data_IF_006824952184
#
_entry.id   IF_006824952184
#
_cell.length_a   1.000
_cell.length_b   1.000
_cell.length_c   1.000
_cell.angle_alpha   90.00
_cell.angle_beta   90.00
_cell.angle_gamma   90.00
#
_symmetry.space_group_name_H-M   'P 1'
#
loop_
_entity.id
_entity.type
_entity.pdbx_description
1 polymer ?
#
# COMPACT_ATOMS: atom_id res chain seq x y z
N UNK A 1 -13.80 13.51 2.87
CA UNK A 1 -12.44 13.34 3.40
C UNK A 1 -11.34 12.77 3.07
N UNK A 2 -10.13 12.82 2.37
CA UNK A 2 -9.11 11.67 2.59
C UNK A 2 -7.74 12.17 3.13
N UNK A 3 -7.27 11.18 4.09
CA UNK A 3 -6.21 11.09 4.83
C UNK A 3 -5.23 9.94 5.26
N UNK A 4 -4.05 10.04 5.08
CA UNK A 4 -3.34 9.23 5.61
C UNK A 4 -3.07 9.42 6.80
N UNK A 5 -2.74 8.16 7.15
CA UNK A 5 -2.45 7.92 9.21
C UNK A 5 -1.71 7.21 9.18
N UNK A 6 -0.64 7.00 10.41
CA UNK A 6 -0.14 5.62 10.67
C UNK A 6 -1.11 4.93 11.09
N UNK A 7 -0.91 3.36 10.32
CA UNK A 7 -1.41 1.94 11.10
C UNK A 7 -1.18 1.66 12.02
N UNK A 8 -1.94 1.15 12.91
CA UNK A 8 -1.82 1.09 14.27
C UNK A 8 -3.05 -0.54 14.65
N UNK A 9 -2.35 -1.61 16.10
CA UNK A 9 -2.78 -2.46 16.01
C UNK A 9 -4.40 -2.16 16.08
N UNK A 10 -5.00 -1.09 15.89
CA UNK A 10 -6.48 -1.47 16.23
C UNK A 10 -7.29 -1.05 14.57
N UNK A 11 -6.37 -1.08 13.74
CA UNK A 11 -6.52 -1.26 12.41
C UNK A 11 -6.83 -2.47 11.68
N UNK A 12 -5.91 -3.34 12.35
CA UNK A 12 -5.29 -4.53 11.84
C UNK A 12 -6.94 -5.38 11.30
N UNK A 13 -8.01 -5.43 11.73
CA UNK A 13 -9.14 -5.86 11.64
C UNK A 13 -9.72 -5.02 10.05
N UNK A 14 -9.25 -3.78 10.22
CA UNK A 14 -10.23 -2.72 9.18
C UNK A 14 -8.81 -3.27 8.16
N UNK A 15 -7.81 -3.69 7.86
CA UNK A 15 -6.75 -3.97 6.91
C UNK A 15 -7.17 -5.04 6.35
N UNK A 16 -6.97 -6.18 7.45
CA UNK A 16 -7.31 -7.87 6.80
C UNK A 16 -8.72 -7.90 6.26
N UNK A 17 -9.92 -7.26 6.42
CA UNK A 17 -11.12 -7.63 5.88
C UNK A 17 -10.97 -6.49 5.02
N UNK A 18 -10.27 -5.65 4.74
CA UNK A 18 -9.88 -4.85 3.36
C UNK A 18 -9.32 -5.67 2.25
N UNK A 19 -8.48 -6.97 2.55
CA UNK A 19 -8.19 -7.52 1.12
C UNK A 19 -8.96 -8.44 0.48
N UNK A 20 -8.34 -8.39 -0.74
CA UNK A 20 -9.36 -8.90 -1.75
C UNK A 20 -8.17 -10.00 -2.55
N UNK A 21 -9.04 -10.44 -3.45
CA UNK A 21 -7.83 -11.71 -4.55
C UNK A 21 -6.96 -10.63 -5.08
N UNK A 22 -6.88 -9.45 -5.41
CA UNK A 22 -5.98 -8.92 -6.51
C UNK A 22 -5.12 -8.30 -5.06
N UNK A 23 -5.37 -8.06 -4.22
CA UNK A 23 -4.58 -7.36 -3.06
C UNK A 23 -3.71 -8.70 -2.98
N UNK A 24 -4.05 -10.14 -2.85
CA UNK A 24 -3.47 -11.14 -2.54
C UNK A 24 -2.67 -11.75 -3.48
N UNK A 25 -2.86 -11.38 -4.53
CA UNK A 25 -2.32 -11.95 -5.92
C UNK A 25 -1.39 -10.92 -6.21
N UNK A 26 -1.21 -10.16 -5.92
CA UNK A 26 -0.32 -8.71 -6.41
C UNK A 26 0.59 -8.07 -5.01
N UNK A 27 0.37 -8.05 -3.96
CA UNK A 27 1.23 -7.69 -3.11
C UNK A 27 1.57 -8.72 -2.00
N UNK A 28 0.24 -9.49 -1.12
CA UNK A 28 0.61 -10.18 -0.30
C UNK A 28 1.29 -11.28 -0.14
N UNK A 29 0.90 -12.02 -1.52
CA UNK A 29 0.88 -13.59 -1.72
C UNK A 29 0.35 -14.55 -1.41
N UNK A 30 -0.27 -14.38 -0.19
CA UNK A 30 -0.73 -15.07 0.74
C UNK A 30 -1.94 -14.00 1.39
N UNK A 31 -3.35 -14.46 2.23
CA UNK A 31 -3.75 -14.22 3.11
C UNK A 31 -3.19 -13.22 4.51
N UNK A 32 -3.66 -12.29 5.06
CA UNK A 32 -2.69 -11.67 6.18
C UNK A 32 -3.86 -11.80 7.36
N UNK A 33 -2.91 -12.66 8.28
CA UNK A 33 -3.13 -13.26 9.60
C UNK A 33 -3.09 -12.25 10.58
N UNK A 34 -4.35 -12.05 11.56
CA UNK A 34 -4.21 -10.70 12.57
C UNK A 34 -2.30 -10.57 13.24
N UNK A 35 -1.79 -11.90 12.99
CA UNK A 35 -0.38 -11.85 14.06
C UNK A 35 0.52 -11.54 12.64
N UNK A 36 0.70 -11.71 11.51
CA UNK A 36 1.29 -11.07 10.47
C UNK A 36 1.15 -9.51 10.14
N UNK A 37 0.24 -9.05 10.22
CA UNK A 37 -0.32 -7.62 10.12
C UNK A 37 -0.04 -7.01 11.43
N UNK A 38 -0.44 -7.43 12.92
CA UNK A 38 0.60 -6.67 13.47
C UNK A 38 1.98 -6.41 13.31
N UNK A 39 2.76 -7.67 13.21
CA UNK A 39 4.39 -7.60 12.63
C UNK A 39 4.63 -6.67 11.76
N UNK A 40 3.71 -6.60 10.91
CA UNK A 40 4.01 -5.59 9.72
C UNK A 40 3.92 -4.59 10.17
N UNK A 41 2.93 -4.03 11.05
CA UNK A 41 2.64 -2.46 11.30
C UNK A 41 3.67 -1.71 12.50
N UNK A 42 4.49 -2.67 13.20
CA UNK A 42 5.30 -2.96 13.92
C UNK A 42 6.54 -2.69 13.67
N UNK A 43 6.77 -3.22 12.14
CA UNK A 43 8.09 -2.64 11.03
C UNK A 43 7.71 -1.43 10.71
N UNK A 44 6.71 -1.16 10.23
CA UNK A 44 6.71 0.33 9.75
C UNK A 44 6.76 1.11 10.85
N UNK A 45 6.26 1.10 11.74
CA UNK A 45 6.29 1.74 12.96
C UNK A 45 7.94 2.03 13.51
N UNK A 46 8.78 0.98 13.55
CA UNK A 46 10.14 0.85 14.13
C UNK A 46 10.81 1.59 12.73
N UNK A 47 10.60 0.96 11.75
CA UNK A 47 11.23 1.96 10.54
C UNK A 47 10.97 3.43 10.39
N UNK A 48 9.85 4.25 10.65
CA UNK A 48 9.50 5.45 10.85
C UNK A 48 10.23 5.90 11.66
N UNK A 49 10.31 5.66 13.04
CA UNK A 49 10.90 6.09 14.12
C UNK A 49 12.72 5.93 13.40
N UNK A 50 13.19 5.36 13.01
CA UNK A 50 14.77 5.14 12.66
C UNK A 50 14.80 6.52 11.24
N UNK A 51 13.62 6.78 10.86
CA UNK A 51 13.20 7.70 9.58
C UNK A 51 14.30 6.59 8.03
N UNK A 52 14.43 5.34 8.35
CA UNK A 52 14.47 4.35 7.74
C UNK A 52 13.87 3.33 6.79
N UNK A 53 14.33 2.59 5.87
CA UNK A 53 13.62 1.33 5.57
C UNK A 53 11.91 1.84 4.82
N UNK A 54 11.07 0.65 4.50
CA UNK A 54 9.55 0.83 4.48
C UNK A 54 9.14 1.66 5.58
N UNK A 55 8.55 2.62 4.68
CA UNK A 55 7.12 3.39 5.58
C UNK A 55 5.80 3.38 5.19
N UNK A 56 4.72 3.48 5.81
CA UNK A 56 3.83 2.87 5.52
C UNK A 56 2.20 3.21 6.00
N UNK A 57 1.12 3.95 5.41
CA UNK A 57 0.06 4.52 5.78
C UNK A 57 -1.42 3.91 5.33
N UNK A 58 -2.55 3.99 6.31
CA UNK A 58 -3.32 3.59 6.13
C UNK A 58 -3.93 4.78 5.06
N UNK A 59 -5.08 4.75 3.96
CA UNK A 59 -5.79 5.81 3.17
C UNK A 59 -7.33 5.69 4.19
N UNK A 60 -7.69 7.10 4.74
CA UNK A 60 -8.96 7.10 5.32
C UNK A 60 -9.37 7.72 4.23
N UNK A 61 -11.21 6.87 3.87
CA UNK A 61 -12.02 7.85 3.22
C UNK A 61 -13.28 7.92 3.97
N UNK A 62 -13.63 9.31 4.49
CA UNK A 62 -14.67 9.70 4.97
C UNK A 62 -15.07 8.67 6.48
N UNK A 63 -13.35 8.67 7.49
CA UNK A 63 -13.57 8.88 8.40
C UNK A 63 -13.06 6.64 8.61
N UNK A 64 -13.19 5.93 7.30
CA UNK A 64 -13.28 4.41 7.10
C UNK A 64 -11.46 4.22 6.52
N UNK A 65 -10.85 3.04 6.98
CA UNK A 65 -10.12 2.37 6.13
C UNK A 65 -10.16 1.98 4.99
N UNK A 66 -9.64 2.60 4.01
CA UNK A 66 -10.14 2.40 2.32
C UNK A 66 -8.85 2.04 2.13
N UNK A 67 -7.80 1.78 1.88
CA UNK A 67 -6.78 1.16 1.55
C UNK A 67 -5.51 1.41 2.59
N UNK A 68 -4.33 1.49 2.06
CA UNK A 68 -3.14 1.78 2.68
C UNK A 68 -1.79 1.97 1.16
N UNK A 69 -0.88 2.81 1.38
CA UNK A 69 0.53 3.02 1.00
C UNK A 69 1.25 2.61 1.62
N UNK A 70 2.69 1.92 1.12
CA UNK A 70 4.06 2.15 1.41
C UNK A 70 4.64 2.40 0.25
N UNK A 71 5.70 3.08 1.13
CA UNK A 71 7.02 3.45 0.17
C UNK A 71 8.11 3.07 0.85
N UNK A 72 9.39 2.40 0.09
CA UNK A 72 10.29 1.49 0.21
C UNK A 72 11.60 2.21 -0.55
N UNK A 73 12.11 2.86 0.22
CA UNK A 73 13.50 3.98 -0.28
C UNK A 73 14.58 3.25 -0.34
N UNK A 74 14.56 1.83 0.37
CA UNK A 74 15.87 1.01 0.61
C UNK A 74 15.50 -0.63 -0.20
N UNK A 75 14.46 -0.46 -0.89
CA UNK A 75 14.53 -1.45 -1.65
C UNK A 75 15.43 -1.74 -2.59
N UNK A 76 15.62 -3.49 -2.50
CA UNK A 76 16.74 -3.98 -3.27
C UNK A 76 16.61 -4.39 -4.62
N UNK A 77 15.69 -3.92 -5.57
CA UNK A 77 15.26 -4.14 -6.55
C UNK A 77 15.25 -2.35 -7.28
N UNK A 78 15.08 -1.50 -6.69
CA UNK A 78 15.29 0.04 -7.37
C UNK A 78 16.27 0.23 -8.83
N UNK A 79 15.37 0.49 -9.40
CA UNK A 79 15.97 0.71 -10.68
C UNK A 79 17.16 1.78 -10.67
N UNK A 80 17.03 2.55 -9.80
CA UNK A 80 18.38 3.87 -9.67
C UNK A 80 18.55 4.56 -8.13
N UNK A 81 19.48 5.10 -7.82
CA UNK A 81 19.88 5.76 -6.60
C UNK A 81 18.56 6.85 -6.65
N UNK A 82 18.29 6.89 -5.44
CA UNK A 82 16.99 7.77 -5.17
C UNK A 82 15.48 7.45 -5.57
N UNK A 83 15.57 6.21 -6.16
CA UNK A 83 14.16 5.92 -6.64
C UNK A 83 14.07 5.29 -5.47
N UNK A 84 12.30 5.47 -5.24
CA UNK A 84 11.18 4.58 -4.39
C UNK A 84 10.32 4.04 -5.06
N UNK A 85 10.36 3.01 -4.38
CA UNK A 85 8.99 2.01 -4.68
C UNK A 85 7.89 2.17 -3.73
N UNK A 86 6.94 2.58 -4.55
CA UNK A 86 5.54 2.96 -3.69
C UNK A 86 4.61 1.69 -4.14
N UNK A 87 3.95 1.21 -2.79
CA UNK A 87 2.98 -0.05 -3.37
C UNK A 87 1.66 0.64 -2.56
N UNK A 88 0.70 0.51 -3.17
CA UNK A 88 -0.69 0.65 -2.51
C UNK A 88 -1.67 -0.25 -3.01
N UNK A 89 -2.45 -0.23 -1.91
CA UNK A 89 -4.22 -0.92 -2.13
C UNK A 89 -5.39 -0.10 -1.73
N UNK A 90 -6.36 -0.37 -3.09
CA UNK A 90 -7.51 -0.07 -2.01
C UNK A 90 -8.80 -0.74 -2.47
N UNK A 91 -9.32 -0.94 -0.81
CA UNK A 91 -9.84 -1.90 -0.46
C UNK A 91 -11.21 -1.69 -1.38
N UNK A 92 -11.69 -3.12 -1.83
CA UNK A 92 -12.97 -3.33 -2.67
C UNK A 92 -14.17 -2.39 -2.45
N UNK A 93 -14.27 -2.24 -1.04
CA UNK A 93 -15.44 -1.20 -0.70
C UNK A 93 -15.71 0.29 -1.25
N UNK A 94 -14.24 0.61 -1.00
CA UNK A 94 -13.75 1.94 -1.62
C UNK A 94 -13.96 2.40 -3.20
N UNK A 95 -13.58 1.30 -4.16
CA UNK A 95 -13.35 0.92 -5.00
C UNK A 95 -14.38 1.45 -6.10
N UNK A 96 -15.74 0.89 -5.21
CA UNK A 96 -17.23 1.10 -5.98
C UNK A 96 -17.96 2.23 -6.11
N UNK A 97 -17.07 3.31 -4.98
CA UNK A 97 -17.69 5.08 -5.17
C UNK A 97 -17.07 5.94 -5.88
N UNK A 98 -16.61 5.48 -6.80
CA UNK A 98 -16.24 6.26 -7.49
C UNK A 98 -16.57 6.06 -9.08
N UNK A 99 -17.78 7.03 -9.23
CA UNK A 99 -18.55 6.99 -10.82
C UNK A 99 -17.73 6.76 -12.11
N UNK A 100 -17.83 6.03 -12.89
CA UNK A 100 -17.31 5.93 -13.95
C UNK A 100 -15.93 5.63 -13.88
N UNK A 101 -14.59 4.53 -14.22
CA UNK A 101 -13.76 4.67 -14.83
C UNK A 101 -12.92 4.75 -13.41
N UNK A 102 -12.87 4.76 -12.22
CA UNK A 102 -11.77 4.54 -11.49
C UNK A 102 -10.99 2.76 -12.13
N UNK A 103 -9.76 3.02 -12.61
CA UNK A 103 -9.20 1.75 -12.85
C UNK A 103 -9.16 0.92 -11.88
N UNK A 104 -9.41 -0.77 -12.69
CA UNK A 104 -9.22 -2.20 -12.25
C UNK A 104 -8.14 -2.09 -11.68
N UNK A 105 -7.08 -1.79 -11.73
CA UNK A 105 -6.18 -1.80 -10.83
C UNK A 105 -6.08 -0.88 -9.02
N UNK A 106 -6.26 -2.44 -8.43
CA UNK A 106 -6.72 -1.99 -6.92
C UNK A 106 -5.23 -1.87 -6.42
N UNK A 107 -4.23 -2.69 -6.95
CA UNK A 107 -2.67 -2.59 -6.57
C UNK A 107 -1.75 -2.24 -7.31
N UNK A 108 -0.96 -1.25 -7.22
CA UNK A 108 -0.01 -0.76 -8.01
C UNK A 108 1.08 -0.54 -7.20
N UNK A 109 2.58 -1.13 -7.72
CA UNK A 109 3.69 -0.58 -7.66
C UNK A 109 4.14 0.58 -8.63
N UNK A 110 5.07 1.25 -7.67
CA UNK A 110 5.56 2.28 -9.19
C UNK A 110 6.70 2.52 -8.41
N UNK A 111 7.98 2.73 -8.98
CA UNK A 111 9.31 3.45 -9.06
C UNK A 111 9.13 4.48 -8.80
N UNK A 112 9.66 5.72 -8.23
CA UNK A 112 9.48 7.28 -8.50
C UNK A 112 10.99 7.64 -8.15
N UNK A 113 11.10 8.83 -8.40
CA UNK A 113 12.89 8.98 -8.57
C UNK A 113 13.00 10.07 -10.42
N UNK A 114 13.82 11.04 -10.06
CA UNK A 114 14.06 11.94 -10.74
C UNK A 114 13.96 11.39 -12.64
N UNK A 115 13.60 10.11 -12.60
CA UNK A 115 14.17 9.44 -14.26
C UNK A 115 13.31 8.31 -14.62
N UNK A 116 11.68 8.20 -13.74
CA UNK A 116 11.15 7.06 -13.76
C UNK A 116 10.35 7.34 -15.48
N UNK A 117 10.33 6.50 -15.99
CA UNK A 117 9.61 6.07 -17.02
C UNK A 117 8.44 4.77 -17.32
N UNK A 118 7.18 5.12 -17.02
CA UNK A 118 6.49 3.73 -17.11
C UNK A 118 6.97 2.70 -17.89
N UNK A 119 7.52 1.18 -16.95
CA UNK A 119 7.73 0.40 -18.03
C UNK A 119 6.90 0.14 -18.94
N UNK A 120 6.63 -0.76 -19.97
CA UNK A 120 5.22 -0.89 -20.74
C UNK A 120 4.82 -2.26 -21.09
N UNK A 121 5.08 -3.19 -19.96
CA UNK A 121 4.72 -4.41 -19.96
C UNK A 121 3.38 -4.22 -18.62
N UNK A 122 2.29 -3.11 -18.23
CA UNK A 122 1.57 -3.33 -17.61
C UNK A 122 0.02 -3.26 -18.30
N UNK A 123 -0.77 -4.21 -18.90
CA UNK A 123 -1.96 -4.28 -19.10
C UNK A 123 -2.71 -2.79 -18.91
N UNK A 124 -3.17 -2.15 -19.82
CA UNK A 124 -3.86 -0.82 -20.07
C UNK A 124 -5.05 -1.04 -19.64
#
# INVERSE_FOLDING_TARGET
MIELRALTDEDVQAHNAGEDDEVIRWLSGAPSTDDSTRRHFAMLAENASRGAGKRGFGIWFDGQLAGYVDFDPDANYLPAAGDVNISYAVHRRARRRGGRDVSRSSCMQIYCGRGYRRPSNHPR
#
